data_IF_705610441524
#
_entry.id   IF_705610441524
#
_cell.length_a   1.000
_cell.length_b   1.000
_cell.length_c   1.000
_cell.angle_alpha   90.00
_cell.angle_beta   90.00
_cell.angle_gamma   90.00
#
_symmetry.space_group_name_H-M   'P 1'
#
loop_
_entity.id
_entity.type
_entity.pdbx_description
1 polymer ?
#
# COMPACT_ATOMS: atom_id res chain seq x y z
N UNK A 1 5.57 -17.24 2.27
CA UNK A 1 4.60 -16.79 1.34
C UNK A 1 3.43 -16.21 2.01
N UNK A 2 2.84 -15.26 1.62
CA UNK A 2 1.84 -14.26 1.43
C UNK A 2 0.71 -14.77 1.52
N UNK A 3 -0.19 -14.63 2.75
CA UNK A 3 -1.52 -15.20 2.78
C UNK A 3 -2.30 -13.99 2.69
N UNK A 4 -2.68 -14.07 0.78
CA UNK A 4 -3.61 -12.96 0.04
C UNK A 4 -4.75 -12.80 1.23
N UNK A 5 -5.55 -13.67 1.77
CA UNK A 5 -6.80 -13.39 2.27
C UNK A 5 -6.97 -12.70 3.70
N UNK A 6 -5.55 -13.11 4.43
CA UNK A 6 -5.29 -12.66 5.65
C UNK A 6 -5.10 -10.83 4.98
N UNK A 7 -4.26 -10.58 4.52
CA UNK A 7 -3.96 -9.34 3.62
C UNK A 7 -5.50 -8.55 3.50
N UNK A 8 -5.53 -8.99 2.84
CA UNK A 8 -7.41 -8.24 2.45
C UNK A 8 -8.18 -8.45 3.99
N UNK A 9 -8.30 -9.04 4.32
CA UNK A 9 -8.43 -8.67 5.57
C UNK A 9 -8.31 -7.50 6.51
N UNK A 10 -6.70 -7.16 6.52
CA UNK A 10 -6.04 -6.58 7.24
C UNK A 10 -6.11 -5.29 6.88
N UNK A 11 -6.30 -5.02 5.29
CA UNK A 11 -6.32 -3.83 4.69
C UNK A 11 -7.72 -3.52 3.80
N UNK A 12 -8.49 -3.85 4.26
CA UNK A 12 -10.10 -3.33 4.12
C UNK A 12 -10.03 -1.92 3.31
N UNK A 13 -10.95 -1.82 2.15
CA UNK A 13 -10.50 -0.91 1.63
C UNK A 13 -11.29 0.38 2.59
N UNK A 14 -10.75 1.40 2.11
CA UNK A 14 -10.82 2.66 3.34
C UNK A 14 -9.86 2.80 4.37
N UNK A 15 -8.71 1.84 4.75
CA UNK A 15 -7.72 1.77 5.55
C UNK A 15 -6.62 2.46 5.09
N UNK A 16 -6.50 3.89 5.99
CA UNK A 16 -5.31 4.96 5.82
C UNK A 16 -3.99 4.22 6.62
N UNK A 17 -3.15 4.58 5.54
CA UNK A 17 -1.51 3.73 5.43
C UNK A 17 -0.93 5.22 5.57
N UNK A 18 0.70 5.21 6.14
CA UNK A 18 1.52 5.89 5.85
C UNK A 18 2.73 5.52 5.51
N UNK A 19 3.31 5.48 4.70
CA UNK A 19 4.64 5.00 3.73
C UNK A 19 5.55 4.97 4.64
N UNK A 20 6.36 4.00 4.44
CA UNK A 20 8.26 3.81 5.24
C UNK A 20 8.89 3.77 4.13
N UNK A 21 8.50 3.08 3.42
CA UNK A 21 9.49 2.72 2.14
C UNK A 21 9.21 1.85 0.70
N UNK A 22 9.32 2.44 -0.44
CA UNK A 22 8.88 2.24 -1.51
C UNK A 22 10.23 1.75 -2.30
N UNK A 23 9.93 -0.28 -2.61
CA UNK A 23 11.17 -0.02 -3.51
C UNK A 23 10.94 0.01 -5.40
N UNK A 24 11.11 0.96 -5.39
CA UNK A 24 10.82 2.01 -6.83
C UNK A 24 11.83 3.08 -7.00
N UNK A 25 12.87 3.48 -7.34
CA UNK A 25 13.87 4.69 -7.74
C UNK A 25 12.66 5.42 -8.80
N UNK A 26 11.74 4.87 -8.98
CA UNK A 26 10.98 5.99 -10.13
C UNK A 26 9.93 6.49 -9.68
N UNK A 27 9.36 6.59 -8.41
CA UNK A 27 8.53 6.63 -7.79
C UNK A 27 8.62 7.95 -7.19
N UNK A 28 7.66 8.97 -7.33
CA UNK A 28 7.62 10.52 -6.60
C UNK A 28 7.31 9.93 -4.78
N UNK A 29 6.57 9.13 -4.79
CA UNK A 29 6.53 8.82 -3.59
C UNK A 29 7.36 8.92 -2.43
N UNK A 30 7.41 9.07 -1.31
CA UNK A 30 8.54 9.21 -0.50
C UNK A 30 8.20 8.84 1.23
N UNK A 31 8.59 9.09 2.30
CA UNK A 31 8.78 8.53 3.44
C UNK A 31 7.84 9.36 4.33
N UNK A 32 6.77 9.02 4.79
CA UNK A 32 5.78 9.98 5.13
C UNK A 32 4.44 10.00 4.66
N UNK A 33 4.55 10.08 3.01
CA UNK A 33 3.22 10.55 2.32
C UNK A 33 2.24 9.32 2.82
N UNK A 34 0.71 9.65 2.61
CA UNK A 34 -0.51 9.29 3.53
C UNK A 34 -1.34 8.72 2.66
N UNK A 35 -2.00 7.42 2.36
CA UNK A 35 -2.97 7.14 1.36
C UNK A 35 -3.63 6.06 2.08
N UNK A 36 -4.72 6.14 0.91
CA UNK A 36 -5.80 5.37 1.40
C UNK A 36 -6.19 4.08 0.39
N UNK A 37 -6.24 2.73 1.14
CA UNK A 37 -6.24 1.72 0.86
C UNK A 37 -8.08 1.20 -0.17
N UNK A 38 -7.22 1.23 -1.55
CA UNK A 38 -8.63 0.61 -2.42
C UNK A 38 -9.03 -0.43 -2.59
N UNK A 39 -8.11 -1.40 -2.63
CA UNK A 39 -8.43 -2.92 -2.89
C UNK A 39 -6.91 -3.75 -2.74
N UNK A 40 -7.01 -4.91 -2.00
CA UNK A 40 -6.20 -6.05 -2.14
C UNK A 40 -6.44 -6.37 -3.34
N UNK A 41 -5.30 -6.74 -4.69
CA UNK A 41 -5.68 -7.68 -5.46
C UNK A 41 -5.63 -9.46 -5.43
N UNK A 42 -5.54 -10.07 -5.97
CA UNK A 42 -5.52 -11.65 -6.33
C UNK A 42 -4.15 -11.86 -6.15
N UNK A 43 -3.02 -11.26 -6.70
CA UNK A 43 -1.82 -11.45 -6.32
C UNK A 43 -1.30 -10.91 -5.17
N UNK A 44 -2.05 -10.28 -4.39
CA UNK A 44 -1.38 -9.36 -3.47
C UNK A 44 -1.06 -7.88 -3.39
N UNK A 45 -1.15 -7.41 -4.31
CA UNK A 45 -0.90 -6.22 -4.32
C UNK A 45 -2.15 -5.13 -3.84
N UNK A 46 -1.19 -4.40 -3.22
CA UNK A 46 -2.44 -3.39 -2.24
C UNK A 46 -2.18 -2.13 -3.20
N UNK A 47 -3.46 -2.05 -3.80
CA UNK A 47 -3.51 -0.58 -4.17
C UNK A 47 -4.03 0.62 -3.52
N UNK A 48 -3.30 1.41 -3.48
CA UNK A 48 -3.70 2.81 -2.50
C UNK A 48 -3.58 4.08 -3.43
N UNK A 49 -4.44 4.64 -3.21
CA UNK A 49 -4.64 6.44 -3.11
C UNK A 49 -4.18 6.66 -2.33
N UNK A 50 -2.67 7.72 -3.10
CA UNK A 50 -1.76 8.36 -2.14
C UNK A 50 -2.86 10.00 -1.74
N UNK A 51 -2.42 10.77 -0.86
CA UNK A 51 -3.16 12.28 -0.67
C UNK A 51 -2.19 13.21 -1.93
N UNK A 52 -1.60 12.94 -2.50
CA UNK A 52 -1.12 13.83 -3.44
C UNK A 52 -1.23 13.51 -4.93
N UNK A 53 -3.25 12.64 -5.01
CA UNK A 53 -3.01 12.26 -5.96
C UNK A 53 -2.62 11.21 -7.06
N UNK A 54 -1.48 10.36 -6.25
CA UNK A 54 -0.69 9.23 -7.16
C UNK A 54 -1.39 8.27 -6.59
N UNK A 55 -1.51 7.12 -7.97
CA UNK A 55 -2.36 5.91 -7.52
C UNK A 55 -1.15 5.03 -7.61
N UNK A 56 -1.11 4.29 -6.84
CA UNK A 56 -0.03 2.59 -6.98
C UNK A 56 -0.32 1.72 -6.23
N UNK A 57 0.25 0.73 -6.54
CA UNK A 57 -0.04 -0.75 -5.69
C UNK A 57 1.64 -1.03 -5.32
N UNK A 58 1.28 -1.18 -3.75
CA UNK A 58 2.68 -1.91 -2.99
C UNK A 58 2.53 -3.12 -3.04
N UNK A 59 3.63 -3.48 -2.38
CA UNK A 59 4.19 -4.94 -2.08
C UNK A 59 4.17 -5.12 -1.00
N UNK A 60 3.45 -6.21 -0.47
CA UNK A 60 3.63 -6.34 0.73
C UNK A 60 5.11 -7.09 1.35
N UNK A 61 5.70 -7.31 0.60
CA UNK A 61 7.09 -7.94 0.92
C UNK A 61 8.47 -7.19 0.46
N UNK A 62 8.26 -6.06 -0.65
CA UNK A 62 9.01 -5.24 -1.21
C UNK A 62 9.05 -3.55 -0.43
N UNK A 63 7.78 -3.43 -0.28
CA UNK A 63 7.48 -2.26 0.32
C UNK A 63 7.06 -2.21 1.98
N UNK A 64 7.26 -0.93 2.61
CA UNK A 64 6.88 -1.08 4.11
C UNK A 64 5.80 0.58 3.99
N UNK A 65 5.10 -0.39 5.26
CA UNK A 65 3.94 0.90 5.47
C UNK A 65 3.36 0.83 6.93
N UNK A 66 2.90 1.27 7.27
CA UNK A 66 1.78 1.54 8.64
C UNK A 66 0.50 2.04 8.43
N UNK A 67 -0.40 0.83 9.73
CA UNK A 67 -1.95 1.61 9.57
C UNK A 67 -1.57 2.63 10.53
N UNK A 68 -2.41 3.28 9.82
CA UNK A 68 -3.00 4.69 10.82
C UNK A 68 -4.50 4.93 10.70
#
# INVERSE_FOLDING_TARGET
MINIEKVKRELPEGTRIELIHINDDFCKLMKGDKGTVECVDDIGQIHVQFDDSIRIGLDIEEDSFLTI
#
